data_IF_011566548291
#
_entry.id   IF_011566548291
#
_cell.length_a   1.000
_cell.length_b   1.000
_cell.length_c   1.000
_cell.angle_alpha   90.00
_cell.angle_beta   90.00
_cell.angle_gamma   90.00
#
_symmetry.space_group_name_H-M   'P 1'
#
loop_
_entity.id
_entity.type
_entity.pdbx_description
1 polymer ?
#
# COMPACT_ATOMS: atom_id res chain seq x y z
N UNK A 1 24.85 -36.92 22.12
CA UNK A 1 24.89 -35.67 21.29
C UNK A 1 23.50 -35.03 21.24
N UNK A 2 23.55 -34.33 22.17
CA UNK A 2 22.39 -33.45 22.40
C UNK A 2 22.75 -31.90 21.47
N UNK A 3 21.73 -31.69 20.57
CA UNK A 3 21.22 -30.91 20.13
C UNK A 3 20.53 -29.91 21.13
N UNK A 4 20.55 -28.86 21.60
CA UNK A 4 19.93 -27.82 22.09
C UNK A 4 19.07 -26.61 21.41
N UNK A 5 18.28 -26.23 21.01
CA UNK A 5 17.32 -25.51 20.46
C UNK A 5 17.68 -24.23 21.60
N UNK A 6 17.98 -22.92 20.80
CA UNK A 6 18.47 -21.90 21.72
C UNK A 6 17.46 -21.22 21.68
N UNK A 7 16.28 -20.95 22.40
CA UNK A 7 15.28 -19.59 22.34
C UNK A 7 16.02 -18.70 22.42
N UNK A 8 15.95 -18.10 20.54
CA UNK A 8 16.32 -16.64 20.54
C UNK A 8 15.49 -15.39 21.66
N UNK A 9 16.01 -15.09 22.73
CA UNK A 9 15.80 -14.70 23.61
C UNK A 9 15.61 -13.03 23.03
N UNK A 10 14.72 -12.31 23.85
CA UNK A 10 14.60 -10.68 23.92
C UNK A 10 14.08 -10.24 22.31
N UNK A 11 12.15 -9.82 22.98
CA UNK A 11 11.30 -9.50 21.86
C UNK A 11 11.82 -8.15 21.30
N UNK A 12 12.00 -8.43 19.71
CA UNK A 12 12.62 -6.89 19.16
C UNK A 12 11.90 -6.01 19.40
N UNK A 13 12.40 -4.74 20.33
CA UNK A 13 11.52 -4.03 20.48
C UNK A 13 10.71 -3.14 19.45
N UNK A 14 9.05 -3.33 19.66
CA UNK A 14 8.26 -3.22 19.15
C UNK A 14 8.60 -2.51 18.16
N UNK A 15 9.13 -2.86 16.87
CA UNK A 15 9.67 -1.95 16.23
C UNK A 15 8.18 -1.03 15.41
N UNK A 16 8.76 0.23 16.38
CA UNK A 16 7.76 1.78 15.74
C UNK A 16 7.82 2.09 14.15
N UNK A 17 7.01 1.42 13.63
CA UNK A 17 7.68 1.53 11.99
C UNK A 17 6.62 2.35 11.74
N UNK A 18 7.57 3.67 10.98
CA UNK A 18 6.49 4.99 11.17
C UNK A 18 5.26 5.19 10.17
N UNK A 19 4.44 4.71 10.78
CA UNK A 19 2.83 5.12 10.13
C UNK A 19 2.38 6.47 9.08
N UNK A 20 1.37 6.48 8.57
CA UNK A 20 1.09 7.28 8.26
C UNK A 20 -0.49 7.42 8.10
N UNK A 21 -1.27 8.74 7.97
CA UNK A 21 -2.79 8.86 7.84
C UNK A 21 -2.86 9.91 6.93
N UNK A 22 -3.52 9.50 5.96
CA UNK A 22 -4.37 10.89 4.66
C UNK A 22 -5.64 10.63 5.02
N UNK A 23 -6.13 11.64 4.91
CA UNK A 23 -7.92 12.27 4.91
C UNK A 23 -8.05 12.61 4.17
N UNK A 24 -8.93 12.65 3.46
CA UNK A 24 -9.76 13.73 2.57
C UNK A 24 -11.29 14.21 3.10
N UNK A 25 -11.25 15.59 3.08
CA UNK A 25 -12.79 15.99 3.85
C UNK A 25 -13.04 16.51 2.82
N UNK A 26 -14.91 16.70 2.72
CA UNK A 26 -15.29 17.87 1.87
C UNK A 26 -15.32 19.02 2.38
N UNK A 27 -16.10 20.23 2.09
CA UNK A 27 -15.61 21.73 2.12
C UNK A 27 -16.57 21.90 3.23
N UNK A 28 -17.66 20.96 3.62
CA UNK A 28 -18.41 21.08 4.60
C UNK A 28 -17.36 20.66 6.29
N UNK A 29 -16.08 19.88 5.71
CA UNK A 29 -15.66 18.84 6.51
C UNK A 29 -15.57 17.61 7.13
N UNK A 30 -16.50 17.24 6.46
CA UNK A 30 -16.98 15.79 6.38
C UNK A 30 -15.81 14.52 5.76
N UNK A 31 -15.33 13.62 6.49
CA UNK A 31 -14.54 12.86 6.00
C UNK A 31 -15.04 12.29 5.02
N UNK A 32 -14.52 12.16 3.79
CA UNK A 32 -15.06 11.24 2.80
C UNK A 32 -13.93 10.38 2.25
N UNK A 33 -12.99 10.07 2.48
CA UNK A 33 -11.69 9.53 2.28
C UNK A 33 -10.65 8.83 3.17
N UNK A 34 -9.90 7.91 3.41
CA UNK A 34 -8.86 7.58 4.16
C UNK A 34 -7.68 6.70 3.27
N UNK A 35 -6.60 7.04 3.85
CA UNK A 35 -5.77 6.16 3.43
C UNK A 35 -4.44 5.73 4.41
N UNK A 36 -3.90 4.64 5.02
CA UNK A 36 -3.37 4.25 5.77
C UNK A 36 -1.99 3.33 5.44
N UNK A 37 -1.14 3.79 5.86
CA UNK A 37 -0.22 2.85 5.77
C UNK A 37 0.80 3.10 6.92
N UNK A 38 2.30 2.22 6.48
CA UNK A 38 3.48 2.25 7.22
C UNK A 38 4.54 2.25 6.44
N UNK A 39 5.92 2.53 6.76
CA UNK A 39 7.58 2.72 5.84
C UNK A 39 7.90 2.57 6.46
N UNK A 40 8.74 1.02 5.77
CA UNK A 40 9.70 0.31 6.42
C UNK A 40 10.87 -0.07 4.82
N UNK A 41 12.01 -0.13 5.54
CA UNK A 41 13.34 -0.18 4.76
C UNK A 41 13.17 -0.03 3.12
N UNK A 42 12.50 1.32 3.30
CA UNK A 42 12.52 2.39 2.33
C UNK A 42 11.30 1.37 1.07
N UNK A 43 10.28 1.11 1.63
CA UNK A 43 9.42 0.77 1.12
C UNK A 43 7.82 0.98 1.74
N UNK A 44 7.13 1.52 1.11
CA UNK A 44 5.73 2.14 1.82
C UNK A 44 4.67 0.76 1.83
N UNK A 45 4.08 0.62 2.83
CA UNK A 45 3.00 -0.31 2.52
C UNK A 45 1.41 0.58 2.82
N UNK A 46 0.27 0.46 1.88
CA UNK A 46 -0.74 0.33 2.23
C UNK A 46 -1.44 -0.44 2.91
N UNK A 47 -2.05 0.03 4.38
CA UNK A 47 -3.02 -1.15 4.74
C UNK A 47 -4.21 -1.27 5.29
N UNK A 48 -4.59 0.19 4.61
CA UNK A 48 -6.01 0.43 4.38
C UNK A 48 -6.19 1.22 3.12
N UNK A 49 -6.83 1.56 2.19
CA UNK A 49 -7.75 2.96 1.46
C UNK A 49 -9.19 2.71 1.20
N UNK A 50 -9.78 3.52 2.24
CA UNK A 50 -11.12 3.73 2.14
C UNK A 50 -12.01 4.89 1.57
N UNK A 51 -13.46 4.74 0.86
CA UNK A 51 -13.97 6.25 0.25
C UNK A 51 -15.30 5.57 1.15
N UNK A 52 -15.64 7.15 1.12
CA UNK A 52 -17.36 7.10 1.35
C UNK A 52 -17.73 6.19 0.29
N UNK A 53 -19.39 5.49 0.51
CA UNK A 53 -19.67 5.06 -0.56
C UNK A 53 -20.49 6.11 -1.44
N UNK A 54 -20.83 6.75 -0.64
CA UNK A 54 -21.59 8.03 -1.78
C UNK A 54 -20.89 8.43 -2.45
N UNK A 55 -19.63 8.96 -1.89
CA UNK A 55 -18.65 9.50 -2.88
C UNK A 55 -17.42 8.68 -4.02
N UNK A 56 -18.03 7.53 -3.62
CA UNK A 56 -17.18 6.47 -5.12
C UNK A 56 -17.90 6.74 -6.29
N UNK A 57 -16.45 6.51 -7.39
CA UNK A 57 -16.72 6.70 -8.86
C UNK A 57 -16.21 8.19 -9.10
N UNK A 58 -15.89 8.75 -8.42
CA UNK A 58 -15.54 10.12 -8.20
C UNK A 58 -13.83 10.95 -8.28
N UNK A 59 -13.11 9.53 -8.16
CA UNK A 59 -11.76 9.54 -8.50
C UNK A 59 -10.79 10.10 -6.51
N UNK A 60 -11.76 9.65 -5.51
CA UNK A 60 -11.36 9.79 -4.38
C UNK A 60 -9.94 8.86 -4.64
N UNK A 61 -10.84 7.73 -4.55
CA UNK A 61 -9.38 6.74 -4.46
C UNK A 61 -8.03 7.05 -5.16
N UNK A 62 -7.83 7.14 -6.19
CA UNK A 62 -6.93 7.88 -7.08
C UNK A 62 -6.60 8.90 -6.03
N UNK A 63 -7.04 9.53 -5.71
CA UNK A 63 -6.00 10.95 -4.91
C UNK A 63 -5.63 10.52 -3.84
N UNK A 64 -6.18 9.92 -3.24
CA UNK A 64 -5.84 9.18 -2.14
C UNK A 64 -4.41 8.37 -2.31
N UNK A 65 -4.40 7.81 -3.24
CA UNK A 65 -3.34 6.85 -3.54
C UNK A 65 -2.18 7.53 -4.15
N UNK A 66 -2.09 8.68 -5.17
CA UNK A 66 -1.49 9.51 -4.96
C UNK A 66 -0.68 10.39 -4.40
N UNK A 67 -1.48 10.77 -3.04
CA UNK A 67 -1.38 11.26 -2.43
C UNK A 67 -0.14 10.37 -1.28
N UNK A 68 -0.53 9.13 -1.17
CA UNK A 68 0.39 8.32 -0.48
C UNK A 68 1.57 8.08 -1.18
N UNK A 69 1.87 7.75 -2.71
CA UNK A 69 2.62 7.56 -3.43
C UNK A 69 3.75 8.56 -3.53
N UNK A 70 2.83 9.89 -3.30
CA UNK A 70 3.94 11.44 -2.85
C UNK A 70 4.29 11.32 -1.49
N UNK A 71 3.92 10.99 -0.76
CA UNK A 71 4.38 10.65 0.72
C UNK A 71 5.49 9.48 0.86
N UNK A 72 5.08 8.57 0.01
CA UNK A 72 6.52 7.37 -0.21
C UNK A 72 7.42 8.19 -0.51
N UNK A 73 7.56 8.48 -1.60
CA UNK A 73 8.50 9.58 -2.18
C UNK A 73 9.09 10.24 -1.34
N UNK A 74 8.31 11.16 -1.02
CA UNK A 74 9.01 12.34 -0.18
C UNK A 74 9.81 11.53 1.21
N UNK A 75 10.09 10.30 1.59
CA UNK A 75 11.07 9.83 2.51
C UNK A 75 11.85 8.39 2.06
N UNK A 76 12.16 8.99 0.57
CA UNK A 76 12.87 8.38 -0.44
C UNK A 76 12.33 6.76 -0.37
N UNK A 77 11.31 6.45 -0.03
CA UNK A 77 10.35 4.81 -0.32
C UNK A 77 11.20 4.75 -2.28
N UNK A 78 11.22 3.39 -2.85
CA UNK A 78 11.87 2.93 -3.81
C UNK A 78 10.62 2.17 -4.34
N UNK A 79 9.76 1.46 -3.68
CA UNK A 79 8.42 1.14 -3.62
C UNK A 79 7.41 1.20 -2.75
N UNK A 80 6.32 1.24 -3.19
CA UNK A 80 5.04 0.97 -2.83
C UNK A 80 3.96 -0.46 -2.81
N UNK A 81 3.83 -0.62 -1.79
CA UNK A 81 2.97 -2.19 -2.11
C UNK A 81 1.23 -2.08 -1.49
N UNK A 82 0.17 -2.82 -1.79
CA UNK A 82 -0.91 -3.07 -1.20
C UNK A 82 -1.60 -4.27 -1.77
N UNK A 83 -2.36 -5.01 -0.42
CA UNK A 83 -2.99 -5.89 -1.11
C UNK A 83 -4.49 -5.72 -1.08
N UNK A 84 -5.45 -6.79 -1.73
CA UNK A 84 -6.77 -6.59 -1.96
C UNK A 84 -7.44 -7.73 -2.21
N UNK A 85 -8.74 -8.03 -1.68
CA UNK A 85 -9.75 -8.77 -1.87
C UNK A 85 -10.93 -8.51 -3.17
N UNK A 86 -11.21 -6.98 -3.44
CA UNK A 86 -11.86 -6.37 -4.43
C UNK A 86 -10.93 -6.21 -5.77
N UNK A 87 -12.17 -6.65 -6.42
CA UNK A 87 -11.78 -6.73 -7.59
C UNK A 87 -11.76 -5.31 -8.05
N UNK A 88 -12.65 -4.70 -7.71
CA UNK A 88 -12.73 -2.46 -8.29
C UNK A 88 -11.58 -2.10 -7.52
N UNK A 89 -11.28 -2.53 -6.42
CA UNK A 89 -9.50 -1.94 -5.86
C UNK A 89 -8.59 -2.47 -6.64
N UNK A 90 -8.60 -3.99 -6.95
CA UNK A 90 -7.25 -4.06 -7.82
C UNK A 90 -7.82 -3.82 -8.98
N UNK A 91 -8.65 -2.98 -9.96
CA UNK A 91 -8.89 -2.18 -10.81
C UNK A 91 -8.14 -0.49 -10.75
N UNK A 92 -8.55 -0.09 -9.52
CA UNK A 92 -8.05 0.73 -9.59
C UNK A 92 -6.43 1.13 -9.23
N UNK A 93 -5.95 0.03 -8.27
CA UNK A 93 -4.15 -0.18 -8.25
C UNK A 93 -3.79 0.02 -9.67
N UNK A 94 -4.24 -1.14 -10.55
CA UNK A 94 -3.80 -1.76 -11.77
C UNK A 94 -3.54 -0.62 -12.54
N UNK A 95 -4.98 0.34 -12.99
CA UNK A 95 -5.01 1.85 -13.67
C UNK A 95 -4.02 3.00 -12.89
N UNK A 96 -3.85 2.84 -11.68
CA UNK A 96 -2.63 3.55 -11.22
C UNK A 96 -1.24 2.88 -11.06
N UNK A 97 -0.94 1.67 -12.20
CA UNK A 97 -0.29 1.02 -12.59
C UNK A 97 0.70 0.58 -11.75
N UNK A 98 0.41 -0.26 -10.64
CA UNK A 98 0.46 -1.58 -9.64
C UNK A 98 0.09 -2.66 -10.34
N UNK A 99 1.25 -3.33 -10.03
CA UNK A 99 1.16 -5.05 -10.91
C UNK A 99 0.97 -5.93 -9.94
N UNK A 100 -0.06 -6.86 -9.98
CA UNK A 100 0.16 -7.99 -9.26
C UNK A 100 1.15 -8.92 -9.62
N UNK A 101 2.03 -9.01 -8.29
CA UNK A 101 3.07 -9.75 -7.86
C UNK A 101 2.75 -11.16 -7.09
N UNK A 102 1.99 -11.28 -6.53
CA UNK A 102 1.85 -12.75 -5.29
C UNK A 102 -0.16 -12.64 -5.78
N UNK A 103 -0.38 -13.52 -5.65
CA UNK A 103 -1.81 -13.95 -5.50
C UNK A 103 -2.03 -15.81 -4.69
N UNK A 104 -2.85 -14.99 -3.67
CA UNK A 104 -2.96 -16.12 -3.00
C UNK A 104 -4.63 -16.50 -3.32
N UNK A 105 -4.77 -17.39 -4.08
CA UNK A 105 -6.42 -18.35 -4.64
C UNK A 105 -6.87 -18.87 -3.55
N UNK A 106 -8.40 -18.74 -4.15
CA UNK A 106 -9.41 -19.49 -3.12
C UNK A 106 -8.94 -19.00 -1.34
N UNK A 107 -8.98 -17.83 -1.22
CA UNK A 107 -8.43 -17.41 0.23
C UNK A 107 -9.51 -17.18 0.88
N UNK A 108 -10.35 -16.93 0.98
CA UNK A 108 -11.81 -16.60 1.52
C UNK A 108 -13.06 -17.09 0.55
N UNK A 109 -13.89 -17.98 0.72
CA UNK A 109 -15.41 -18.47 -0.12
C UNK A 109 -14.88 -17.81 -1.69
N UNK A 110 -13.68 -18.77 -2.31
CA UNK A 110 -13.76 -18.52 -3.59
C UNK A 110 -12.92 -17.23 -3.93
N UNK A 111 -12.91 -16.55 -3.29
CA UNK A 111 -12.28 -15.46 -3.58
C UNK A 111 -10.43 -14.95 -3.37
N UNK A 112 -9.97 -14.84 -4.33
CA UNK A 112 -8.06 -14.34 -4.25
C UNK A 112 -8.03 -13.12 -3.65
N UNK A 113 -7.03 -13.31 -2.77
CA UNK A 113 -6.30 -12.34 -2.37
C UNK A 113 -5.19 -11.83 -2.57
N UNK A 114 -4.89 -10.87 -3.63
CA UNK A 114 -3.81 -10.28 -4.69
C UNK A 114 -3.06 -9.31 -3.66
N UNK A 115 -1.96 -9.27 -4.05
CA UNK A 115 -0.80 -8.63 -3.79
C UNK A 115 -0.02 -7.52 -4.88
N UNK A 116 0.21 -6.49 -4.98
CA UNK A 116 0.10 -5.26 -5.47
C UNK A 116 1.40 -4.75 -5.44
N UNK A 117 1.81 -4.03 -6.37
CA UNK A 117 3.31 -3.75 -6.11
C UNK A 117 3.38 -2.22 -7.25
N UNK A 118 4.24 -0.96 -6.96
CA UNK A 118 4.68 0.06 -7.54
C UNK A 118 5.96 0.17 -7.80
N UNK A 119 6.79 -0.22 -8.44
CA UNK A 119 8.16 0.63 -8.07
C UNK A 119 7.87 2.37 -7.94
N UNK A 120 8.48 2.80 -7.05
CA UNK A 120 8.59 4.10 -6.80
C UNK A 120 10.24 4.88 -7.49
N UNK A 121 10.70 5.03 -8.54
CA UNK A 121 11.50 5.55 -8.72
C UNK A 121 11.69 6.75 -8.49
N UNK A 122 13.51 7.58 -8.06
CA UNK A 122 13.69 8.21 -7.30
C UNK A 122 13.38 9.68 -8.85
N UNK A 123 12.57 11.00 -8.22
CA UNK A 123 12.36 11.60 -8.82
C UNK A 123 14.22 12.42 -10.00
N UNK A 124 13.48 12.37 -11.13
CA UNK A 124 14.85 12.29 -11.84
C UNK A 124 15.27 11.10 -12.36
N UNK A 125 14.99 10.38 -12.11
CA UNK A 125 15.37 8.24 -12.90
C UNK A 125 14.58 8.60 -13.75
N UNK A 126 14.63 9.17 -14.98
CA UNK A 126 14.12 8.10 -16.69
C UNK A 126 14.41 7.13 -16.64
N UNK A 127 13.80 5.93 -16.57
CA UNK A 127 13.60 4.41 -16.92
C UNK A 127 13.43 4.53 -18.39
N UNK A 128 14.33 5.02 -19.60
CA UNK A 128 14.12 4.65 -20.50
C UNK A 128 15.00 3.18 -20.82
N UNK A 129 13.87 2.08 -20.85
CA UNK A 129 14.52 0.83 -20.92
C UNK A 129 14.59 0.76 -22.31
N UNK A 130 15.81 0.28 -23.18
CA UNK A 130 15.97 0.17 -24.33
C UNK A 130 15.04 -0.90 -24.69
N UNK A 131 14.64 -0.92 -26.22
CA UNK A 131 13.74 -2.28 -26.66
C UNK A 131 14.92 -3.09 -27.28
#
# INVERSE_FOLDING_TARGET
>A
MHARLVEAGQALAEADMPTFLLTLRNEDGTLIGGCKGEIAFRSAHVSELWVDAAQRGRGIGQRLLNAAEAHARARSCTRIHIETRNPAARRLYEKAGYRVFGTLADYADGADYWYLEKPLPPVGLRTDRPR
#
